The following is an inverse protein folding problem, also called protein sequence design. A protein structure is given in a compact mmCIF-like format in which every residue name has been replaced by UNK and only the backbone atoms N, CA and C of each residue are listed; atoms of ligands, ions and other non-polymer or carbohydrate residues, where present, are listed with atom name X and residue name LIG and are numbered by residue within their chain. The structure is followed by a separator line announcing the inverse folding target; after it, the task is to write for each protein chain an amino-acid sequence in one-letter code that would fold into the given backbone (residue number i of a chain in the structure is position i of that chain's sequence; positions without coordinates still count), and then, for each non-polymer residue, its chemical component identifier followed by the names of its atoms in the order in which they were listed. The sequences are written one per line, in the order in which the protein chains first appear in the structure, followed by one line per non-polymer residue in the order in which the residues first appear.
data_IF_556073009798
#
_entry.id   IF_556073009798
#
_cell.length_a   1.000
_cell.length_b   1.000
_cell.length_c   1.000
_cell.angle_alpha   90.00
_cell.angle_beta   90.00
_cell.angle_gamma   90.00
#
_symmetry.space_group_name_H-M   'P 1'
#
loop_
_entity.id
_entity.type
_entity.pdbx_description
1 polymer ?
#
# COMPACT_ATOMS: atom_id res chain seq x y z
N UNK A 1 17.94 8.90 29.17
CA UNK A 1 17.53 7.90 28.50
C UNK A 1 15.94 8.02 27.88
N UNK A 2 15.86 7.67 26.45
CA UNK A 2 14.79 7.81 26.42
C UNK A 2 13.73 6.16 26.46
N UNK A 3 12.65 6.58 26.75
CA UNK A 3 11.72 5.57 26.62
C UNK A 3 10.72 5.68 25.96
N UNK A 4 10.61 4.16 25.39
CA UNK A 4 9.75 3.43 24.08
C UNK A 4 8.87 2.18 24.36
N UNK A 5 7.82 2.69 23.83
CA UNK A 5 6.68 1.51 24.21
C UNK A 5 5.73 0.86 22.99
N UNK A 6 5.99 -0.51 23.16
CA UNK A 6 5.11 -0.97 21.57
C UNK A 6 3.60 -1.38 22.07
N UNK A 7 2.80 -0.84 21.51
CA UNK A 7 1.39 -1.34 21.72
C UNK A 7 1.21 -2.74 20.29
N UNK A 8 1.92 -3.04 19.95
CA UNK A 8 2.20 -4.37 18.50
C UNK A 8 3.42 -5.26 19.18
N UNK A 9 3.50 -6.34 18.77
CA UNK A 9 5.12 -6.94 18.21
C UNK A 9 5.63 -6.01 17.41
N UNK A 10 6.75 -5.93 17.00
CA UNK A 10 7.39 -5.10 16.45
C UNK A 10 9.02 -5.81 16.18
N UNK A 11 9.28 -5.93 14.58
CA UNK A 11 10.29 -6.71 14.56
C UNK A 11 11.55 -6.24 14.79
N UNK A 12 12.36 -7.32 15.32
CA UNK A 12 13.56 -7.11 16.02
C UNK A 12 15.12 -5.85 15.75
N UNK A 13 14.67 -6.66 13.94
CA UNK A 13 15.70 -6.24 13.67
C UNK A 13 15.45 -4.49 13.36
N UNK A 14 14.32 -3.93 13.96
CA UNK A 14 14.10 -2.20 13.80
C UNK A 14 14.55 -1.54 15.32
N UNK A 15 14.14 -2.77 16.46
CA UNK A 15 14.36 -2.55 17.59
C UNK A 15 15.60 -2.74 18.12
N UNK A 16 16.48 -3.86 17.63
CA UNK A 16 17.74 -3.47 17.22
C UNK A 16 18.69 -2.25 17.41
N UNK A 17 18.05 -1.18 16.45
CA UNK A 17 18.26 0.00 15.74
C UNK A 17 18.56 0.97 17.35
N UNK A 18 17.89 0.65 18.44
CA UNK A 18 17.97 1.42 19.42
C UNK A 18 19.37 1.22 20.13
N UNK A 19 19.69 2.32 20.55
CA UNK A 19 20.87 2.33 21.55
C UNK A 19 21.16 1.96 22.72
N UNK A 20 21.52 2.37 23.64
CA UNK A 20 21.99 2.59 25.41
C UNK A 20 21.15 3.17 26.31
N UNK A 21 20.89 4.26 25.02
CA UNK A 21 19.93 5.48 25.33
C UNK A 21 18.64 5.24 25.38
N UNK A 22 18.11 4.30 24.74
CA UNK A 22 16.95 3.82 24.66
C UNK A 22 16.64 2.52 25.67
N UNK A 23 15.50 2.62 26.49
CA UNK A 23 15.32 1.65 27.05
C UNK A 23 13.44 1.41 26.75
N UNK A 24 13.45 0.14 26.51
CA UNK A 24 11.68 -0.16 26.28
C UNK A 24 10.83 -0.43 27.73
N UNK A 25 9.57 0.20 28.02
CA UNK A 25 9.38 0.47 29.58
C UNK A 25 8.06 -0.42 28.71
N UNK A 26 7.09 -1.06 29.43
CA UNK A 26 5.74 -2.11 29.63
C UNK A 26 4.78 -1.25 29.86
N UNK A 27 4.76 0.01 30.72
CA UNK A 27 4.00 1.28 30.80
C UNK A 27 4.08 1.88 30.12
N UNK A 28 2.61 2.16 29.37
CA UNK A 28 2.40 2.72 28.15
C UNK A 28 2.59 4.34 28.67
N UNK A 29 2.32 4.65 30.30
CA UNK A 29 2.40 6.05 30.32
C UNK A 29 3.68 6.91 30.53
N UNK A 30 4.93 5.64 30.53
CA UNK A 30 5.96 6.21 30.71
C UNK A 30 6.88 6.76 29.58
N UNK A 31 6.28 5.91 28.27
CA UNK A 31 6.81 6.33 26.80
C UNK A 31 6.90 7.88 26.45
N UNK A 32 8.06 8.29 26.21
CA UNK A 32 8.38 9.37 25.56
C UNK A 32 7.90 8.58 23.63
N UNK A 33 8.11 7.58 23.24
CA UNK A 33 8.22 7.32 21.51
C UNK A 33 6.88 5.95 22.45
N UNK A 34 6.11 5.80 21.26
CA UNK A 34 5.55 4.66 20.92
C UNK A 34 5.48 4.20 19.04
N UNK A 35 5.84 2.73 19.40
CA UNK A 35 5.93 2.23 18.00
C UNK A 35 4.40 1.32 18.22
N UNK A 36 3.55 1.58 17.01
CA UNK A 36 2.50 0.67 16.55
C UNK A 36 2.37 0.30 14.95
N UNK A 37 1.28 -0.64 14.91
CA UNK A 37 1.03 -1.49 13.48
C UNK A 37 -0.37 -1.58 13.85
N UNK A 38 -0.63 -2.29 14.38
CA UNK A 38 -2.45 -2.26 14.14
C UNK A 38 -3.97 -1.76 15.16
N UNK A 39 -3.06 -1.89 16.34
CA UNK A 39 -3.62 -1.48 17.68
C UNK A 39 -4.50 -0.27 17.06
N UNK A 40 -5.45 -0.16 17.46
CA UNK A 40 -6.51 1.16 18.11
C UNK A 40 -5.73 2.08 18.96
N UNK A 41 -5.57 3.49 18.56
CA UNK A 41 -5.22 4.16 19.99
C UNK A 41 -6.35 5.83 19.87
N UNK A 42 -7.60 5.33 19.10
CA UNK A 42 -8.22 6.48 19.65
C UNK A 42 -9.07 6.74 20.89
N UNK A 43 -8.84 5.37 21.32
CA UNK A 43 -9.84 5.38 22.98
C UNK A 43 -8.58 5.65 24.36
N UNK A 44 -7.23 5.50 23.75
CA UNK A 44 -6.30 5.59 24.41
C UNK A 44 -6.11 7.39 25.22
N UNK A 45 -5.72 7.23 26.23
CA UNK A 45 -5.34 8.42 27.03
C UNK A 45 -3.75 8.51 26.84
N UNK A 46 -3.66 9.40 25.66
CA UNK A 46 -2.00 9.90 25.38
C UNK A 46 -1.04 10.33 26.62
N UNK A 47 -0.41 9.75 27.32
CA UNK A 47 0.52 10.54 28.13
C UNK A 47 0.77 11.85 27.65
N UNK A 48 1.00 12.65 29.21
CA UNK A 48 1.57 13.99 28.69
C UNK A 48 3.15 14.15 28.19
N UNK A 49 4.24 12.87 28.41
CA UNK A 49 5.60 12.98 28.65
C UNK A 49 5.48 12.02 26.66
N UNK A 50 4.41 11.92 26.23
CA UNK A 50 4.75 11.41 24.99
C UNK A 50 4.89 12.55 23.86
N UNK A 51 5.89 12.12 23.13
CA UNK A 51 6.65 13.18 22.40
C UNK A 51 6.39 12.55 20.89
N UNK A 52 6.90 11.50 20.38
CA UNK A 52 6.27 10.67 19.60
C UNK A 52 5.69 9.15 19.02
N UNK A 53 5.07 9.30 17.87
CA UNK A 53 4.19 8.25 17.75
C UNK A 53 4.70 7.63 16.33
N UNK A 54 5.44 6.11 16.04
CA UNK A 54 5.64 5.76 14.64
C UNK A 54 5.17 4.81 14.45
N UNK A 55 3.92 4.76 13.23
CA UNK A 55 3.53 3.50 12.84
C UNK A 55 4.45 3.07 11.91
N UNK A 56 4.17 1.27 12.41
CA UNK A 56 5.28 0.46 11.14
C UNK A 56 4.48 0.44 10.50
N UNK A 57 4.38 1.11 9.12
CA UNK A 57 2.91 0.69 8.19
C UNK A 57 2.62 2.40 7.47
N UNK A 58 2.21 2.36 6.04
CA UNK A 58 1.73 3.12 5.53
C UNK A 58 0.85 4.03 5.85
N UNK A 59 -0.55 3.04 6.52
CA UNK A 59 -1.66 4.03 6.92
C UNK A 59 -1.37 4.34 8.16
N UNK A 60 -2.57 5.34 8.95
CA UNK A 60 -2.18 5.80 10.20
C UNK A 60 -4.19 5.89 11.12
N UNK A 61 -4.85 5.30 10.10
CA UNK A 61 -6.59 5.15 10.53
C UNK A 61 -6.63 4.91 12.02
N UNK A 62 -6.12 4.23 12.43
CA UNK A 62 -5.82 3.60 13.89
C UNK A 62 -5.41 4.77 14.83
N UNK A 63 -4.64 5.96 14.13
CA UNK A 63 -3.97 6.79 15.00
C UNK A 63 -5.18 8.18 15.26
N UNK A 64 -5.36 9.14 16.27
CA UNK A 64 -6.13 9.62 16.81
C UNK A 64 -5.10 11.28 15.86
N UNK A 65 -4.86 11.46 14.94
CA UNK A 65 -4.17 12.33 14.60
C UNK A 65 -4.11 14.10 14.72
N UNK A 66 -5.71 14.43 15.09
CA UNK A 66 -5.95 16.02 15.25
C UNK A 66 -5.39 15.94 17.01
N UNK A 67 -6.01 14.77 17.83
CA UNK A 67 -5.86 14.76 19.18
C UNK A 67 -3.78 14.80 19.39
N UNK A 68 -3.22 13.80 18.74
CA UNK A 68 -1.52 14.08 18.57
C UNK A 68 -1.35 15.10 18.01
N UNK A 69 -1.58 16.25 17.75
CA UNK A 69 -1.19 17.74 17.07
C UNK A 69 -1.78 18.37 18.18
N UNK A 70 -2.78 18.48 19.11
CA UNK A 70 -2.70 19.35 19.76
C UNK A 70 -2.18 19.61 21.31
N UNK A 71 -1.71 17.98 21.38
CA UNK A 71 -0.75 17.60 22.00
C UNK A 71 0.86 17.80 21.96
N UNK A 72 1.04 17.91 20.79
CA UNK A 72 2.30 18.53 20.43
C UNK A 72 2.73 17.16 20.00
N UNK A 73 2.56 16.22 19.83
CA UNK A 73 3.02 14.45 19.54
C UNK A 73 2.93 14.42 18.07
N UNK A 74 4.42 14.55 17.70
CA UNK A 74 4.42 13.96 16.19
C UNK A 74 4.20 12.39 15.88
N UNK A 75 3.18 12.16 14.93
CA UNK A 75 2.79 11.12 14.27
C UNK A 75 3.93 11.13 13.49
N UNK A 76 4.50 9.71 12.91
CA UNK A 76 5.21 9.21 11.94
C UNK A 76 4.62 8.05 11.55
N UNK A 77 4.65 7.62 9.97
CA UNK A 77 4.40 6.70 9.27
C UNK A 77 5.51 5.84 8.12
N UNK A 78 5.56 5.22 7.32
CA UNK A 78 6.44 4.21 6.74
C UNK A 78 6.42 4.09 5.65
N UNK A 79 6.23 5.53 4.66
CA UNK A 79 6.18 5.00 3.46
C UNK A 79 7.11 4.54 2.37
N UNK A 80 6.29 3.32 1.72
CA UNK A 80 7.51 2.56 0.86
C UNK A 80 8.07 1.88 1.24
N UNK A 81 8.15 1.26 2.62
CA UNK A 81 8.84 0.31 3.27
C UNK A 81 7.93 -1.11 2.84
N UNK A 82 6.80 -1.22 2.96
CA UNK A 82 6.05 -2.14 2.10
C UNK A 82 5.88 -1.86 1.08
N UNK A 83 6.33 -1.07 -0.14
CA UNK A 83 6.01 -1.06 -1.60
C UNK A 83 6.32 -2.25 -2.38
N UNK A 84 7.73 -3.30 -2.02
CA UNK A 84 7.80 -4.33 -2.55
C UNK A 84 7.02 -5.55 -2.40
N UNK A 85 6.31 -5.82 -1.24
CA UNK A 85 5.50 -6.64 -0.98
C UNK A 85 4.32 -6.74 -1.77
N UNK A 86 3.59 -5.21 -1.59
CA UNK A 86 2.40 -5.00 -2.21
C UNK A 86 2.76 -5.12 -3.67
N UNK A 87 3.61 -4.87 -4.68
CA UNK A 87 4.19 -4.88 -6.26
C UNK A 87 4.47 -6.67 -6.37
N UNK A 88 4.90 -7.25 -5.53
CA UNK A 88 4.89 -8.56 -5.95
C UNK A 88 3.18 -9.17 -5.50
N UNK A 89 2.23 -9.01 -4.71
CA UNK A 89 0.97 -9.44 -4.59
C UNK A 89 0.32 -8.84 -5.84
N UNK A 90 0.59 -7.61 -6.61
CA UNK A 90 0.11 -7.57 -7.53
C UNK A 90 0.11 -7.72 -8.41
N UNK A 91 1.40 -8.69 -9.21
CA UNK A 91 1.45 -9.70 -9.83
C UNK A 91 1.14 -10.81 -9.96
N UNK A 92 0.95 -10.89 -8.56
CA UNK A 92 0.50 -12.25 -8.11
C UNK A 92 -0.84 -12.57 -8.86
N UNK A 93 -1.75 -11.39 -8.35
CA UNK A 93 -3.38 -10.95 -9.02
C UNK A 93 -3.58 -10.70 -10.47
N UNK A 94 -2.42 -10.03 -11.38
CA UNK A 94 -2.09 -9.90 -12.30
C UNK A 94 -2.45 -11.67 -13.16
N UNK A 95 -1.01 -12.60 -12.70
CA UNK A 95 -1.34 -14.02 -12.96
C UNK A 95 -2.76 -14.52 -12.79
N UNK A 96 -3.01 -14.36 -11.85
CA UNK A 96 -4.30 -14.99 -11.20
C UNK A 96 -5.83 -14.39 -12.67
N UNK A 97 -5.63 -13.28 -12.24
CA UNK A 97 -6.58 -12.90 -13.67
C UNK A 97 -6.45 -13.21 -14.90
N UNK A 98 -5.46 -13.38 -15.39
CA UNK A 98 -4.82 -14.06 -16.82
C UNK A 98 -5.24 -15.20 -16.96
N UNK A 99 -4.99 -16.53 -16.16
CA UNK A 99 -5.39 -17.56 -15.98
C UNK A 99 -6.09 -18.18 -14.96
N UNK A 100 -7.25 -19.04 -14.79
CA UNK A 100 -7.83 -19.63 -14.06
C UNK A 100 -6.99 -20.49 -13.11
N UNK A 101 -5.91 -20.05 -12.43
CA UNK A 101 -4.83 -21.04 -12.01
C UNK A 101 -5.33 -21.65 -10.74
N UNK A 102 -6.81 -20.88 -9.97
CA UNK A 102 -7.37 -21.40 -8.96
C UNK A 102 -8.29 -22.33 -9.13
N UNK A 103 -8.99 -22.12 -10.00
CA UNK A 103 -10.24 -23.32 -10.36
C UNK A 103 -8.91 -24.41 -10.75
N UNK A 104 -8.20 -24.19 -11.55
CA UNK A 104 -7.09 -25.59 -11.97
C UNK A 104 -6.89 -25.88 -11.09
N UNK A 105 -6.31 -25.81 -9.95
CA UNK A 105 -6.06 -26.11 -8.53
C UNK A 105 -6.77 -26.96 -7.54
N UNK A 106 -8.56 -26.28 -7.67
CA UNK A 106 -9.74 -26.73 -7.42
C UNK A 106 -9.84 -27.91 -7.92
N UNK A 107 -9.88 -28.04 -9.27
CA UNK A 107 -9.92 -29.24 -10.31
C UNK A 107 -8.98 -30.47 -9.82
N UNK A 108 -7.61 -30.39 -9.76
CA UNK A 108 -6.81 -31.93 -9.23
C UNK A 108 -7.36 -32.05 -7.89
N UNK A 109 -7.63 -30.93 -6.84
CA UNK A 109 -7.91 -31.23 -5.54
C UNK A 109 -9.41 -32.61 -5.56
N UNK A 110 -10.39 -32.17 -6.06
CA UNK A 110 -11.51 -32.80 -6.53
C UNK A 110 -10.96 -34.00 -6.94
N UNK A 111 -10.42 -33.95 -7.78
CA UNK A 111 -10.20 -34.95 -8.37
C UNK A 111 -8.77 -35.64 -8.30
N UNK A 112 -8.61 -35.52 -6.95
CA UNK A 112 -7.40 -36.57 -6.14
C UNK A 112 -7.60 -37.73 -5.83
N UNK A 113 -8.39 -38.26 -5.85
CA UNK A 113 -8.40 -40.13 -5.72
C UNK A 113 -9.06 -40.53 -7.37
N UNK A 114 -8.95 -39.43 -8.20
CA UNK A 114 -9.30 -40.26 -9.20
C UNK A 114 -8.11 -40.76 -10.14
N UNK A 115 -7.94 -42.04 -10.10
CA UNK A 115 -6.75 -42.88 -11.24
C UNK A 115 -6.63 -42.67 -12.49
N UNK A 116 -7.49 -41.80 -13.34
CA UNK A 116 -7.40 -41.38 -14.20
C UNK A 116 -6.95 -40.00 -14.64
N UNK A 117 -6.48 -39.54 -13.14
CA UNK A 117 -6.74 -37.69 -13.13
C UNK A 117 -5.60 -37.36 -14.18
N UNK A 118 -4.08 -38.01 -14.37
CA UNK A 118 -3.55 -37.38 -15.27
C UNK A 118 -4.26 -37.20 -17.15
N UNK A 119 -4.91 -37.89 -17.47
CA UNK A 119 -5.66 -38.51 -18.93
C UNK A 119 -6.55 -37.17 -18.58
N UNK A 120 -7.39 -37.11 -17.62
CA UNK A 120 -8.77 -36.08 -17.72
C UNK A 120 -8.49 -34.90 -17.15
N UNK A 121 -7.10 -34.50 -16.96
CA UNK A 121 -6.27 -33.34 -16.86
C UNK A 121 -6.09 -32.61 -18.46
N UNK A 122 -5.50 -33.82 -19.44
CA UNK A 122 -5.35 -33.36 -20.55
C UNK A 122 -6.45 -32.46 -21.55
N UNK A 123 -7.96 -32.84 -20.97
CA UNK A 123 -9.42 -32.55 -21.18
C UNK A 123 -9.96 -31.38 -20.50
N UNK A 124 -9.77 -31.09 -19.36
CA UNK A 124 -10.16 -30.36 -18.01
C UNK A 124 -9.40 -28.67 -18.63
N UNK A 125 -7.64 -29.35 -18.87
CA UNK A 125 -6.81 -27.64 -18.83
C UNK A 125 -7.58 -26.78 -19.69
N UNK A 126 -8.21 -26.92 -21.01
CA UNK A 126 -9.01 -26.27 -21.63
C UNK A 126 -9.86 -24.84 -20.39
N UNK A 127 -10.66 -25.38 -19.74
CA UNK A 127 -11.48 -24.33 -18.87
C UNK A 127 -10.27 -23.32 -18.21
N UNK A 128 -9.37 -23.72 -18.03
CA UNK A 128 -8.75 -22.92 -16.90
C UNK A 128 -7.24 -21.94 -17.76
N UNK A 129 -7.62 -21.89 -19.23
CA UNK A 129 -6.54 -21.69 -20.00
C UNK A 129 -6.77 -19.83 -19.99
N UNK A 130 -5.80 -19.33 -20.08
CA UNK A 130 -5.99 -17.94 -20.59
C UNK A 130 -5.56 -17.16 -21.15
N UNK A 131 -3.99 -15.82 -20.92
CA UNK A 131 -3.58 -15.35 -22.03
C UNK A 131 -2.29 -14.55 -21.15
N UNK A 132 -1.20 -14.86 -22.06
CA UNK A 132 0.22 -14.08 -21.13
C UNK A 132 -0.23 -12.54 -20.76
N UNK A 133 1.25 -12.02 -20.28
CA UNK A 133 1.34 -10.73 -19.70
C UNK A 133 2.19 -10.10 -20.96
N UNK A 134 3.06 -10.63 -21.48
CA UNK A 134 3.58 -10.47 -22.55
C UNK A 134 3.09 -9.41 -23.72
N UNK A 135 3.38 -8.29 -24.12
CA UNK A 135 2.73 -7.45 -25.59
C UNK A 135 1.04 -7.08 -25.12
N UNK A 136 1.29 -7.08 -23.77
CA UNK A 136 -0.40 -6.54 -23.09
C UNK A 136 0.51 -4.84 -22.82
N UNK A 137 -0.91 -4.36 -22.48
CA UNK A 137 -0.65 -2.70 -21.97
C UNK A 137 -1.05 -2.93 -20.68
N UNK A 138 -0.50 -2.13 -19.75
CA UNK A 138 -0.95 -2.00 -17.99
C UNK A 138 -1.01 -0.20 -18.25
N UNK A 139 -1.29 0.19 -17.85
CA UNK A 139 -1.82 1.38 -16.64
C UNK A 139 -1.78 1.29 -15.49
N UNK A 140 -0.97 1.82 -14.97
CA UNK A 140 -0.18 2.81 -14.16
C UNK A 140 -1.18 3.46 -13.02
N UNK A 141 -2.01 3.73 -12.87
CA UNK A 141 -2.19 5.25 -12.05
C UNK A 141 -2.17 5.49 -10.40
N UNK A 142 -1.03 6.69 -10.39
CA UNK A 142 -0.53 6.82 -9.41
C UNK A 142 1.06 5.95 -9.30
N UNK A 143 1.99 7.17 -9.35
CA UNK A 143 3.43 6.62 -9.46
C UNK A 143 4.04 6.53 -8.29
N UNK A 144 3.45 7.05 -6.88
CA UNK A 144 4.06 6.71 -6.20
C UNK A 144 4.92 5.63 -5.64
N UNK A 145 5.71 5.46 -4.48
CA UNK A 145 6.82 4.00 -4.00
C UNK A 145 5.84 2.68 -4.39
N UNK A 146 5.06 2.49 -4.47
CA UNK A 146 4.61 1.26 -5.17
C UNK A 146 4.28 1.30 -6.87
N UNK A 147 3.46 1.99 -6.99
CA UNK A 147 2.99 2.37 -8.86
C UNK A 147 4.55 2.08 -9.90
N UNK A 148 5.40 3.04 -9.69
CA UNK A 148 7.11 3.22 -9.68
C UNK A 148 7.68 1.74 -9.72
N UNK A 149 7.45 0.53 -9.09
CA UNK A 149 8.16 -0.61 -8.47
C UNK A 149 7.17 -1.35 -9.92
N UNK A 150 6.11 -1.39 -9.43
CA UNK A 150 5.23 -1.77 -10.50
C UNK A 150 4.96 -1.66 -11.93
N UNK A 151 5.33 -0.32 -12.11
CA UNK A 151 6.09 -0.13 -13.27
C UNK A 151 6.89 -0.60 -14.04
N UNK A 152 7.84 -0.40 -13.31
CA UNK A 152 9.44 -0.66 -13.77
C UNK A 152 9.22 -2.68 -13.90
N UNK A 153 8.85 -3.19 -12.64
CA UNK A 153 8.51 -4.47 -13.18
C UNK A 153 8.10 -4.80 -14.34
N UNK A 154 6.94 -4.40 -14.68
CA UNK A 154 5.88 -4.94 -15.63
C UNK A 154 6.81 -4.85 -16.98
N UNK A 155 7.67 -3.66 -17.04
CA UNK A 155 8.54 -3.75 -18.59
C UNK A 155 9.72 -4.81 -18.55
N UNK A 156 9.96 -5.60 -17.68
CA UNK A 156 10.57 -6.61 -17.88
C UNK A 156 10.11 -7.61 -17.67
N UNK A 157 8.19 -7.96 -17.71
CA UNK A 157 7.66 -8.63 -18.27
C UNK A 157 6.82 -8.81 -19.33
N UNK A 158 8.12 -8.14 -20.72
CA UNK A 158 7.66 -7.57 -21.92
C UNK A 158 6.09 -7.06 -22.24
N UNK A 159 5.19 -6.16 -20.77
CA UNK A 159 4.30 -5.88 -20.98
C UNK A 159 4.44 -4.07 -21.95
N UNK A 160 3.89 -3.40 -22.68
CA UNK A 160 3.71 -1.74 -23.00
C UNK A 160 2.94 -1.41 -21.50
N UNK A 161 3.86 -0.52 -20.70
CA UNK A 161 3.57 0.47 -19.60
C UNK A 161 3.33 1.65 -19.98
N UNK A 162 2.09 2.51 -19.47
CA UNK A 162 1.26 3.45 -19.69
C UNK A 162 1.42 4.27 -17.74
N UNK A 163 1.90 5.41 -17.70
CA UNK A 163 2.07 5.61 -16.05
C UNK A 163 1.36 7.24 -16.23
N UNK A 164 0.61 7.19 -15.04
CA UNK A 164 -0.49 8.38 -15.32
C UNK A 164 0.01 8.91 -13.41
N UNK A 165 0.26 10.56 -13.67
CA UNK A 165 0.71 10.67 -12.16
C UNK A 165 0.33 12.41 -12.11
N UNK A 166 -0.23 13.13 -11.82
CA UNK A 166 -0.52 14.23 -12.13
C UNK A 166 0.15 15.36 -10.52
N UNK A 167 0.48 14.42 -9.52
CA UNK A 167 1.58 14.77 -8.37
C UNK A 167 2.63 13.91 -8.35
N UNK A 168 3.19 13.43 -9.96
CA UNK A 168 5.15 12.45 -9.61
C UNK A 168 6.36 13.18 -9.00
N UNK A 169 6.51 12.65 -8.06
CA UNK A 169 7.86 13.53 -7.19
C UNK A 169 8.77 13.41 -8.13
N UNK A 170 9.67 14.46 -7.92
CA UNK A 170 11.08 14.58 -8.60
C UNK A 170 11.93 12.67 -8.67
N UNK A 171 11.86 12.54 -7.29
CA UNK A 171 12.33 11.22 -6.99
C UNK A 171 11.66 10.37 -7.36
N UNK A 172 10.35 9.79 -7.35
CA UNK A 172 10.00 8.59 -8.44
C UNK A 172 9.90 9.04 -9.61
N UNK A 173 10.02 10.17 -10.60
CA UNK A 173 10.32 10.07 -11.75
C UNK A 173 11.98 9.67 -12.43
N UNK A 174 12.79 10.28 -11.39
CA UNK A 174 14.12 10.06 -11.63
C UNK A 174 14.19 8.21 -11.53
N UNK A 175 13.24 7.14 -10.49
CA UNK A 175 13.17 5.92 -10.12
C UNK A 175 12.53 5.27 -11.73
N UNK A 176 11.84 5.89 -12.05
CA UNK A 176 11.00 5.43 -13.31
C UNK A 176 11.73 4.68 -14.52
N UNK A 177 11.35 3.82 -14.86
CA UNK A 177 12.24 2.80 -16.48
C UNK A 177 11.66 4.06 -17.75
N UNK A 178 12.78 4.51 -18.45
CA UNK A 178 12.67 4.79 -19.53
C UNK A 178 11.53 4.03 -20.22
N UNK A 179 11.16 2.72 -20.38
CA UNK A 179 10.03 2.03 -21.06
C UNK A 179 8.71 2.53 -20.43
N UNK A 180 8.45 3.03 -19.72
CA UNK A 180 7.22 3.96 -19.19
C UNK A 180 6.80 4.54 -20.32
N UNK A 181 5.61 4.84 -20.99
CA UNK A 181 5.46 5.79 -21.45
C UNK A 181 4.58 7.01 -20.39
N UNK A 182 4.63 8.15 -20.46
CA UNK A 182 4.11 9.06 -19.41
C UNK A 182 2.97 9.70 -20.13
N UNK A 183 1.60 9.61 -20.10
CA UNK A 183 0.35 10.12 -20.40
C UNK A 183 0.00 11.08 -19.21
N UNK A 184 -0.76 12.46 -20.13
CA UNK A 184 -1.13 13.44 -19.64
C UNK A 184 -2.53 13.13 -18.57
N UNK A 185 -3.29 12.18 -19.03
CA UNK A 185 -4.86 11.90 -19.37
C UNK A 185 -5.15 10.44 -18.49
N UNK A 186 -5.70 10.54 -17.55
CA UNK A 186 -6.64 9.28 -17.24
C UNK A 186 -7.28 8.30 -18.00
N UNK A 187 -7.73 8.73 -18.94
CA UNK A 187 -8.96 8.30 -19.95
C UNK A 187 -7.95 7.50 -21.13
N UNK A 188 -6.64 8.23 -21.32
CA UNK A 188 -5.87 7.65 -22.15
C UNK A 188 -5.41 5.90 -21.88
N UNK A 189 -5.63 6.29 -20.39
CA UNK A 189 -5.34 4.45 -19.56
C UNK A 189 -6.62 3.97 -20.02
N UNK A 190 -7.82 4.15 -20.17
CA UNK A 190 -8.98 3.55 -19.76
C UNK A 190 -9.05 2.80 -21.34
N UNK A 191 -9.20 3.78 -22.26
CA UNK A 191 -9.25 3.31 -23.78
C UNK A 191 -7.98 2.97 -24.23
N UNK A 192 -6.60 2.15 -23.48
CA UNK A 192 -5.88 1.68 -24.18
C UNK A 192 -4.82 0.52 -23.55
N UNK A 193 -5.50 1.01 -22.21
CA UNK A 193 -5.18 -0.89 -21.37
C UNK A 193 -5.84 -1.61 -21.18
N UNK A 194 -5.08 -2.99 -21.53
CA UNK A 194 -5.76 -4.53 -20.60
C UNK A 194 -5.89 -4.53 -19.40
N UNK A 195 -5.29 -4.16 -18.64
CA UNK A 195 -5.01 -4.71 -17.41
C UNK A 195 -4.37 -2.65 -16.69
N UNK A 196 -5.23 -2.80 -15.70
CA UNK A 196 -5.24 -0.79 -14.92
C UNK A 196 -4.84 -1.27 -13.83
N UNK A 197 -4.15 -0.78 -12.87
CA UNK A 197 -3.54 -0.67 -11.26
C UNK A 197 -3.49 0.23 -10.50
N UNK A 198 -4.36 0.71 -9.95
CA UNK A 198 -4.47 2.07 -8.80
C UNK A 198 -3.71 1.62 -7.78
N UNK A 199 -2.84 3.08 -7.32
CA UNK A 199 -1.60 2.98 -6.70
C UNK A 199 -1.85 4.72 -5.97
N UNK A 200 -3.07 4.92 -5.85
CA UNK A 200 -3.46 6.90 -5.20
C UNK A 200 -4.15 6.59 -4.14
N UNK A 201 -3.85 7.72 -3.23
CA UNK A 201 -4.13 7.64 -2.05
C UNK A 201 -6.01 7.57 -1.61
N UNK A 202 -6.78 7.66 -1.16
CA UNK A 202 -8.17 8.00 -1.02
C UNK A 202 -8.34 8.87 -0.29
N UNK A 203 -9.02 9.92 -1.26
CA UNK A 203 -8.94 11.28 -1.06
C UNK A 203 -10.18 11.46 -1.48
N UNK A 204 -11.07 12.88 -1.36
CA UNK A 204 -12.29 13.12 -2.05
C UNK A 204 -12.34 13.03 -3.61
N UNK A 205 -11.47 13.63 -3.61
CA UNK A 205 -11.56 13.65 -5.55
C UNK A 205 -11.26 11.81 -6.09
N UNK A 206 -10.62 10.98 -5.38
CA UNK A 206 -10.31 10.15 -5.58
C UNK A 206 -10.91 8.52 -5.32
N UNK A 207 -12.06 8.90 -4.21
CA UNK A 207 -13.03 8.58 -4.10
C UNK A 207 -14.20 7.70 -5.32
N UNK A 208 -14.01 6.69 -5.16
CA UNK A 208 -15.01 6.19 -6.44
C UNK A 208 -14.61 6.66 -7.91
N UNK A 209 -13.20 6.79 -7.98
CA UNK A 209 -12.54 7.30 -9.56
C UNK A 209 -12.75 6.05 -10.15
N UNK A 210 -13.05 5.23 -9.89
CA UNK A 210 -13.30 4.00 -10.51
C UNK A 210 -14.53 3.79 -10.62
N UNK A 211 -15.40 4.67 -11.68
CA UNK A 211 -17.37 4.51 -11.24
C UNK A 211 -17.56 3.63 -12.79
N UNK A 212 -18.90 3.75 -13.32
CA UNK A 212 -19.59 3.63 -13.96
C UNK A 212 -19.57 4.33 -15.56
N UNK A 213 -18.90 5.89 -15.36
CA UNK A 213 -18.62 6.45 -16.58
C UNK A 213 -16.98 5.94 -16.96
N UNK A 214 -16.12 5.68 -15.85
CA UNK A 214 -14.92 5.40 -16.17
C UNK A 214 -14.64 4.14 -16.53
N UNK A 215 -15.28 2.68 -15.84
CA UNK A 215 -15.34 2.06 -16.92
C UNK A 215 -16.27 1.53 -18.43
N UNK A 216 -16.94 2.36 -18.91
CA UNK A 216 -17.66 2.85 -19.96
C UNK A 216 -16.69 3.12 -20.89
N UNK A 217 -15.35 4.08 -20.53
CA UNK A 217 -14.51 4.49 -21.61
C UNK A 217 -13.61 3.34 -21.86
N UNK A 218 -13.19 2.19 -20.87
CA UNK A 218 -12.38 1.36 -20.93
C UNK A 218 -12.71 -0.02 -22.16
N UNK A 219 -11.61 -0.43 -22.23
CA UNK A 219 -11.61 -1.15 -23.39
C UNK A 219 -12.69 -2.73 -22.81
N UNK A 220 -13.32 -3.43 -23.40
CA UNK A 220 -13.78 -4.60 -23.46
C UNK A 220 -12.82 -6.03 -22.53
N UNK A 221 -13.22 -6.18 -21.96
CA UNK A 221 -12.30 -7.54 -21.37
C UNK A 221 -11.31 -6.67 -20.33
N UNK A 222 -11.13 -5.33 -19.72
CA UNK A 222 -9.94 -4.79 -19.18
C UNK A 222 -10.01 -5.61 -17.26
N UNK A 223 -8.80 -6.13 -16.99
CA UNK A 223 -8.43 -6.45 -16.05
C UNK A 223 -8.30 -5.02 -14.73
N UNK A 224 -8.96 -5.07 -13.95
CA UNK A 224 -8.91 -4.41 -12.57
C UNK A 224 -8.20 -4.68 -11.65
N UNK A 225 -7.01 -4.32 -11.03
CA UNK A 225 -6.04 -4.63 -10.16
C UNK A 225 -6.50 -3.16 -8.68
N UNK A 226 -7.05 -3.70 -8.14
CA UNK A 226 -7.02 -2.43 -6.53
C UNK A 226 -6.38 -3.27 -5.27
N UNK A 227 -5.12 -2.67 -5.21
CA UNK A 227 -4.28 -2.79 -4.22
C UNK A 227 -3.67 -1.83 -3.24
N UNK A 228 -4.99 -0.40 -3.21
CA UNK A 228 -4.37 0.37 -2.45
C UNK A 228 -5.34 1.10 -1.50
N UNK A 229 -6.60 0.88 -1.56
CA UNK A 229 -7.62 1.36 -0.89
C UNK A 229 -9.13 0.72 -1.39
N UNK A 230 -9.86 0.51 -0.83
CA UNK A 230 -11.27 -0.29 -1.09
C UNK A 230 -12.07 0.90 -1.87
N UNK A 231 -12.00 1.81 -1.41
CA UNK A 231 -13.73 3.37 -1.67
C UNK A 231 -12.82 3.87 -3.27
N UNK A 232 -11.60 3.23 -3.53
CA UNK A 232 -11.17 3.93 -5.09
C UNK A 232 -12.09 3.68 -6.14
N UNK A 233 -12.66 2.18 -6.21
CA UNK A 233 -13.34 1.60 -6.88
C UNK A 233 -15.14 1.60 -6.56
N UNK A 234 -16.10 2.13 -7.19
CA UNK A 234 -17.64 1.66 -6.71
C UNK A 234 -17.82 0.31 -7.28
N UNK A 235 -18.06 -0.53 -5.94
CA UNK A 235 -18.04 -1.91 -6.15
C UNK A 235 -19.57 -2.09 -6.96
N UNK A 236 -20.85 -2.04 -6.73
CA UNK A 236 -21.84 -2.03 -7.47
C UNK A 236 -21.18 -1.78 -9.28
N UNK A 237 -20.57 -0.64 -9.40
CA UNK A 237 -20.80 0.00 -11.16
C UNK A 237 -19.38 -1.55 -11.03
N UNK A 238 -18.77 -1.67 -10.60
CA UNK A 238 -17.77 -2.92 -11.11
C UNK A 238 -18.82 -4.41 -11.39
N UNK A 239 -19.29 -4.91 -10.34
CA UNK A 239 -20.00 -5.73 -10.69
C UNK A 239 -20.58 -5.89 -11.68
N UNK A 240 -21.69 -4.45 -11.91
CA UNK A 240 -22.04 -4.66 -13.40
C UNK A 240 -21.44 -4.77 -14.92
N UNK A 241 -19.87 -3.87 -14.29
CA UNK A 241 -18.83 -4.23 -15.55
C UNK A 241 -18.62 -5.38 -15.86
N UNK A 242 -18.69 -6.15 -14.95
CA UNK A 242 -18.05 -8.01 -15.14
C UNK A 242 -19.15 -8.20 -15.59
N UNK A 243 -20.29 -7.81 -15.34
CA UNK A 243 -21.66 -9.07 -15.73
C UNK A 243 -22.01 -8.13 -17.47
N UNK A 244 -22.07 -6.79 -17.60
CA UNK A 244 -21.70 -6.56 -19.26
C UNK A 244 -20.59 -7.17 -19.79
N UNK A 245 -19.56 -7.88 -19.40
CA UNK A 245 -18.28 -8.50 -20.10
C UNK A 245 -17.13 -7.22 -20.59
N UNK A 246 -17.65 -5.71 -19.80
CA UNK A 246 -16.78 -4.86 -19.87
C UNK A 246 -15.56 -5.29 -19.06
N UNK A 247 -15.53 -5.41 -17.70
CA UNK A 247 -14.38 -5.80 -17.06
C UNK A 247 -14.36 -7.32 -16.51
N UNK A 248 -12.97 -8.32 -17.09
CA UNK A 248 -13.44 -9.42 -17.22
C UNK A 248 -12.99 -10.09 -15.68
N UNK A 249 -12.00 -9.42 -15.15
CA UNK A 249 -11.72 -9.69 -13.75
C UNK A 249 -11.31 -8.54 -13.09
N UNK A 250 -11.45 -7.96 -11.75
CA UNK A 250 -11.82 -7.38 -10.49
C UNK A 250 -10.95 -8.08 -9.48
N UNK A 251 -9.94 -7.58 -9.06
CA UNK A 251 -8.56 -8.26 -8.47
C UNK A 251 -8.75 -7.14 -7.07
N UNK A 252 -8.76 -7.41 -5.91
CA UNK A 252 -8.45 -6.45 -4.87
C UNK A 252 -7.84 -7.29 -3.68
N UNK A 253 -7.45 -6.40 -2.98
CA UNK A 253 -6.83 -6.60 -1.30
C UNK A 253 -7.84 -6.30 -0.38
N UNK A 254 -8.77 -5.74 -0.27
CA UNK A 254 -10.21 -5.60 0.59
C UNK A 254 -10.98 -6.38 0.46
N UNK A 255 -11.40 -7.27 1.05
CA UNK A 255 -12.55 -8.04 1.52
C UNK A 255 -13.75 -7.28 2.14
N UNK A 256 -14.79 -7.72 0.93
CA UNK A 256 -16.29 -7.21 1.63
C UNK A 256 -16.89 -7.78 1.14
N UNK A 257 -18.25 -7.79 1.34
CA UNK A 257 -19.47 -8.04 1.19
C UNK A 257 -20.04 -8.69 0.27
N UNK A 258 -19.84 -7.61 -0.75
CA UNK A 258 -19.94 -7.52 -2.10
C UNK A 258 -19.42 -7.69 -2.88
N UNK A 259 -18.16 -7.85 -3.05
CA UNK A 259 -17.20 -8.38 -4.06
C UNK A 259 -16.84 -9.75 -3.42
N UNK A 260 -16.73 -9.90 -2.36
CA UNK A 260 -16.25 -11.84 -2.30
C UNK A 260 -17.29 -12.52 -2.46
N UNK A 261 -16.80 -13.69 -2.90
CA UNK A 261 -17.25 -14.63 -3.61
C UNK A 261 -17.44 -14.85 -4.91
N UNK A 262 -17.86 -13.34 -5.56
CA UNK A 262 -18.62 -12.84 -6.66
C UNK A 262 -17.77 -13.40 -8.21
N UNK A 263 -18.79 -14.04 -9.37
CA UNK A 263 -18.07 -14.43 -10.34
C UNK A 263 -17.19 -13.37 -10.79
N UNK A 264 -15.80 -13.46 -11.06
CA UNK A 264 -15.19 -12.71 -12.00
C UNK A 264 -14.28 -11.37 -10.96
N UNK A 265 -14.32 -11.80 -9.65
CA UNK A 265 -13.59 -10.84 -8.56
C UNK A 265 -12.94 -12.14 -8.09
N UNK A 266 -11.55 -11.56 -7.78
CA UNK A 266 -10.61 -12.41 -7.07
C UNK A 266 -10.20 -11.51 -5.48
N UNK A 267 -10.30 -11.95 -4.15
CA UNK A 267 -10.13 -10.96 -3.06
C UNK A 267 -9.22 -11.66 -2.09
N UNK A 268 -8.50 -11.05 -1.66
CA UNK A 268 -7.06 -11.03 -0.87
C UNK A 268 -7.83 -10.65 0.46
N UNK A 269 -6.82 -11.25 1.51
CA UNK A 269 -7.56 -10.94 2.68
C UNK A 269 -6.60 -9.74 3.19
N UNK A 270 -6.39 -8.63 2.61
CA UNK A 270 -5.17 -7.36 2.66
C UNK A 270 -3.43 -8.20 3.32
N UNK A 271 -3.35 -8.66 1.62
CA UNK A 271 -2.11 -9.10 1.87
C UNK A 271 -0.84 -8.69 1.66
N UNK A 272 -0.79 -7.19 1.36
CA UNK A 272 -0.04 -6.64 0.17
C UNK A 272 1.32 -6.14 1.06
N UNK A 273 0.86 -5.69 2.13
CA UNK A 273 2.07 -5.96 3.51
C UNK A 273 2.40 -6.92 4.26
N UNK A 274 2.15 -8.65 3.97
CA UNK A 274 2.07 -9.33 5.04
C UNK A 274 3.46 -10.17 4.60
N UNK A 275 4.11 -9.43 4.80
CA UNK A 275 5.75 -10.35 4.26
C UNK A 275 6.41 -10.42 5.12
N UNK A 276 7.63 -11.11 5.76
CA UNK A 276 8.34 -10.71 6.73
C UNK A 276 9.28 -9.96 6.46
N UNK A 277 10.04 -9.35 5.15
CA UNK A 277 10.81 -8.45 4.96
C UNK A 277 9.83 -6.73 5.06
N UNK A 278 8.55 -6.56 4.15
CA UNK A 278 7.88 -5.54 4.89
C UNK A 278 7.76 -5.26 6.02
N UNK A 279 8.07 -6.08 7.16
CA UNK A 279 7.06 -5.94 8.61
C UNK A 279 8.86 -5.46 9.52
N UNK A 280 10.13 -6.12 8.88
CA UNK A 280 11.27 -5.53 9.24
C UNK A 280 11.58 -4.26 8.81
N UNK A 281 11.02 -4.23 6.94
CA UNK A 281 11.21 -2.72 6.94
C UNK A 281 10.82 -1.38 7.47
N UNK A 282 9.38 -1.77 7.64
CA UNK A 282 8.68 -0.72 8.40
C UNK A 282 9.15 -0.63 10.19
N UNK A 283 9.66 -1.58 11.03
CA UNK A 283 10.41 -1.48 11.68
C UNK A 283 11.65 -0.52 12.10
N UNK A 284 12.02 -0.58 11.05
CA UNK A 284 13.45 -0.16 10.87
C UNK A 284 13.21 1.45 10.76
N UNK A 285 12.52 1.39 9.25
CA UNK A 285 11.67 2.58 9.18
C UNK A 285 11.28 3.39 10.42
N UNK A 286 10.57 3.30 11.12
CA UNK A 286 10.01 3.67 12.39
C UNK A 286 10.86 3.95 13.24
N UNK A 287 11.47 2.66 13.54
CA UNK A 287 13.02 3.19 14.35
C UNK A 287 13.31 4.94 14.29
N UNK A 288 14.35 4.33 12.62
CA UNK A 288 15.16 5.98 12.60
C UNK A 288 14.21 6.94 12.28
N UNK A 289 12.82 6.82 11.93
CA UNK A 289 12.33 8.12 12.33
C UNK A 289 12.20 8.60 13.61
N UNK A 290 11.95 7.95 14.51
CA UNK A 290 11.39 8.51 15.93
C UNK A 290 12.53 9.06 17.03
N UNK A 291 14.34 7.50 16.48
CA UNK A 291 15.65 8.20 16.58
C UNK A 291 16.28 9.59 15.63
N UNK A 292 15.88 10.02 14.82
CA UNK A 292 16.51 11.04 13.94
C UNK A 292 15.38 12.32 14.51
N UNK A 293 14.18 11.93 15.28
CA UNK A 293 13.29 13.46 16.33
C UNK A 293 14.12 13.17 17.35
N UNK A 294 13.95 12.34 18.08
CA UNK A 294 14.30 12.20 19.70
C UNK A 294 15.77 13.07 19.64
N UNK A 295 16.36 12.53 18.90
CA UNK A 295 17.74 13.23 19.05
C UNK A 295 18.68 14.33 17.97
N UNK A 296 17.75 15.03 17.43
CA UNK A 296 18.29 15.37 16.03
C UNK A 296 16.89 16.27 15.96
N UNK A 297 15.71 16.55 16.19
CA UNK A 297 14.48 17.36 16.42
C UNK A 297 14.15 17.46 14.69
N UNK A 298 14.14 16.08 13.93
CA UNK A 298 14.45 16.26 12.17
C UNK A 298 13.07 15.49 12.14
N UNK A 299 12.14 15.93 11.48
CA UNK A 299 10.31 15.23 11.41
C UNK A 299 10.75 14.97 9.51
N UNK A 300 10.92 13.83 9.23
CA UNK A 300 10.47 13.17 8.25
C UNK A 300 9.13 12.16 8.10
N UNK A 301 8.69 12.16 6.80
CA UNK A 301 6.96 11.15 6.95
C UNK A 301 6.47 10.76 8.13
N UNK A 302 6.14 12.54 8.62
CA UNK A 302 4.80 12.95 9.61
C UNK A 302 3.64 13.31 8.92
N UNK A 303 2.59 12.82 8.97
CA UNK A 303 1.41 12.22 8.69
C UNK A 303 0.47 13.90 9.40
N UNK A 304 1.17 14.09 10.46
CA UNK A 304 0.48 15.36 11.46
C UNK A 304 1.39 16.38 11.37
N UNK A 305 2.34 16.59 10.96
CA UNK A 305 3.13 18.32 10.97
C UNK A 305 4.05 18.47 9.70
N UNK A 306 4.50 19.21 9.36
CA UNK A 306 4.96 19.61 8.34
C UNK A 306 6.78 18.73 8.40
N UNK A 307 7.49 18.57 7.06
CA UNK A 307 8.66 18.26 7.24
C UNK A 307 9.69 18.97 8.05
N UNK A 308 10.80 18.72 8.38
CA UNK A 308 11.36 19.53 9.17
C UNK A 308 12.96 18.81 9.10
N UNK A 309 13.56 19.57 8.52
CA UNK A 309 15.00 18.70 8.17
C UNK A 309 16.68 19.73 8.67
N UNK A 310 17.20 19.20 9.90
CA UNK A 310 17.82 20.57 10.70
C UNK A 310 19.18 19.83 10.54
N UNK A 311 19.25 18.62 10.09
CA UNK A 311 20.28 17.58 10.23
C UNK A 311 21.12 17.28 11.54
N UNK A 312 22.18 16.69 11.52
CA UNK A 312 22.09 16.28 12.77
C UNK A 312 22.65 17.24 13.86
N UNK A 313 22.19 16.71 15.33
CA UNK A 313 22.58 17.92 15.99
C UNK A 313 23.95 17.80 16.76
N UNK A 314 24.86 18.85 16.41
CA UNK A 314 26.13 18.96 17.10
C UNK A 314 26.59 19.78 18.05
N UNK A 315 25.31 20.04 17.94
CA UNK A 315 25.28 21.28 19.99
C UNK A 315 25.00 20.69 21.04
N UNK A 316 25.66 21.45 22.31
CA UNK A 316 25.02 20.74 23.51
C UNK A 316 23.28 20.69 23.79
N UNK A 317 23.09 21.12 22.73
CA UNK A 317 21.33 21.54 22.35
C UNK A 317 20.46 21.91 21.34
N UNK A 318 19.19 21.61 21.15
CA UNK A 318 18.51 22.00 20.06
C UNK A 318 17.37 22.48 20.69
N UNK A 319 16.24 23.44 20.20
CA UNK A 319 14.95 24.06 20.04
C UNK A 319 14.03 23.42 18.79
N UNK A 320 13.21 23.05 18.86
CA UNK A 320 12.75 23.11 17.81
C UNK A 320 11.04 23.60 18.06
N UNK A 321 10.81 24.57 17.80
CA UNK A 321 9.14 24.88 17.87
C UNK A 321 8.34 24.59 16.90
N UNK A 322 7.57 23.98 17.60
CA UNK A 322 6.03 23.24 17.00
C UNK A 322 4.70 24.08 16.81
N UNK A 323 4.74 24.89 16.05
CA UNK A 323 3.73 25.94 16.19
C UNK A 323 2.33 26.03 15.21
N UNK A 324 1.15 26.53 15.24
CA UNK A 324 0.17 26.62 14.38
C UNK A 324 0.01 28.31 14.38
N UNK A 325 1.13 28.35 13.58
CA UNK A 325 1.09 30.30 12.72
C UNK A 325 0.00 30.73 13.04
N UNK A 326 -0.29 31.09 14.69
CA UNK A 326 -1.61 32.03 14.98
C UNK A 326 -0.99 33.68 15.58
N UNK A 327 -1.74 34.32 14.98
CA UNK A 327 -1.27 35.74 15.88
C UNK A 327 -1.19 35.80 17.11
N UNK A 328 0.37 36.83 17.67
CA UNK A 328 1.11 36.50 18.92
C UNK A 328 1.93 35.36 19.06
N UNK A 329 2.33 34.35 18.06
CA UNK A 329 3.59 33.51 18.43
C UNK A 329 4.48 33.97 18.13
#
# INVERSE_FOLDING_TARGET
MYQYHCLNPIAEVGLDLFTEDYQKTEEFNDAQAVLVRSAAMHDLELPEGLEAIARAGAGVNNIPLEKCADQGIVVFNTPGANANGVKELVFAGMLLASRDIVGGIDWVLENKDNENVKKDAEKAKKAFAGNELAGKKLGVIGLGAIGVRVANAATHLGMEVYGYDPFISVNAAWSLSRNVKHINSVEEIYSACDFITIHVPLLDDTKKMLNKEAFAQMKDGVVILNFARDLLVDEEAILTAIEEGKVKKYVTDFPNTTTAGKKGCIVTPHLGASTQESEDNCAVMAVKEIKDYLENGNIRNSVNYPNCNMGACTQAGRIAILHKNKKGI
#
